data_IF_943651771317
#
_entry.id   IF_943651771317
#
_cell.length_a   1.000
_cell.length_b   1.000
_cell.length_c   1.000
_cell.angle_alpha   90.00
_cell.angle_beta   90.00
_cell.angle_gamma   90.00
#
_symmetry.space_group_name_H-M   'P 1'
#
loop_
_entity.id
_entity.type
_entity.pdbx_description
1 polymer ?
#
# COMPACT_ATOMS: atom_id res chain seq x y z
N UNK A 1 -24.91 -1.50 -19.69
CA UNK A 1 -23.33 -0.66 -19.01
C UNK A 1 -23.27 -0.99 -17.67
N UNK A 2 -24.57 -1.25 -16.87
CA UNK A 2 -23.97 -1.95 -15.38
C UNK A 2 -23.19 -3.13 -15.55
N UNK A 3 -23.87 -4.03 -15.94
CA UNK A 3 -23.19 -5.36 -16.25
C UNK A 3 -21.46 -5.83 -16.00
N UNK A 4 -21.39 -4.49 -16.96
CA UNK A 4 -19.69 -4.53 -17.14
C UNK A 4 -19.05 -3.94 -16.15
N UNK A 5 -19.52 -3.14 -16.02
CA UNK A 5 -18.89 -2.23 -14.71
C UNK A 5 -18.50 -2.96 -13.36
N UNK A 6 -19.28 -4.20 -13.06
CA UNK A 6 -19.52 -4.89 -11.97
C UNK A 6 -18.54 -5.94 -12.42
N UNK A 7 -17.60 -6.02 -13.23
CA UNK A 7 -16.69 -7.25 -13.83
C UNK A 7 -15.56 -6.56 -13.29
N UNK A 8 -15.10 -5.71 -13.79
CA UNK A 8 -14.16 -4.74 -13.72
C UNK A 8 -13.83 -4.34 -12.49
N UNK A 9 -14.62 -4.09 -11.76
CA UNK A 9 -14.12 -3.47 -10.43
C UNK A 9 -13.66 -4.67 -8.90
N UNK A 10 -14.66 -5.99 -9.81
CA UNK A 10 -14.42 -7.16 -9.31
C UNK A 10 -12.79 -8.08 -10.16
N UNK A 11 -12.25 -7.65 -11.10
CA UNK A 11 -11.09 -8.03 -11.63
C UNK A 11 -10.25 -7.35 -10.87
N UNK A 12 -10.18 -5.90 -10.73
CA UNK A 12 -9.43 -5.26 -9.91
C UNK A 12 -9.11 -5.40 -8.54
N UNK A 13 -10.03 -5.55 -7.59
CA UNK A 13 -10.22 -6.26 -6.78
C UNK A 13 -9.83 -7.72 -6.73
N UNK A 14 -9.65 -8.59 -7.27
CA UNK A 14 -9.11 -10.13 -7.05
C UNK A 14 -7.64 -9.54 -7.77
N UNK A 15 -7.30 -8.77 -8.28
CA UNK A 15 -5.48 -8.59 -8.78
C UNK A 15 -5.41 -8.04 -7.75
N UNK A 16 -5.65 -7.18 -7.25
CA UNK A 16 -5.02 -6.49 -5.89
C UNK A 16 -4.72 -7.72 -4.78
N UNK A 17 -5.96 -8.61 -4.71
CA UNK A 17 -6.19 -9.40 -3.75
C UNK A 17 -4.67 -11.11 -3.91
N UNK A 18 -4.39 -11.20 -5.20
CA UNK A 18 -3.60 -11.58 -6.22
C UNK A 18 -2.12 -11.03 -5.65
N UNK A 19 -2.05 -10.06 -5.78
CA UNK A 19 -0.75 -9.16 -5.68
C UNK A 19 -0.76 -9.09 -3.99
N UNK A 20 -1.63 -8.90 -3.41
CA UNK A 20 -1.08 -8.13 -1.67
C UNK A 20 -1.09 -9.33 -0.87
N UNK A 21 -2.22 -10.32 -1.20
CA UNK A 21 -2.71 -11.81 -0.47
C UNK A 21 -4.12 -10.70 0.82
N UNK A 22 -4.05 -9.33 1.17
CA UNK A 22 -4.67 -8.75 1.98
C UNK A 22 -5.04 -7.84 1.88
N UNK A 23 -6.74 -7.29 1.83
CA UNK A 23 -7.15 -5.80 1.76
C UNK A 23 -7.50 -5.79 2.83
N UNK A 24 -7.98 -4.49 3.67
CA UNK A 24 -9.08 -3.86 4.69
C UNK A 24 -10.52 -3.73 3.80
N UNK A 25 -11.16 -3.62 4.14
CA UNK A 25 -12.52 -3.20 3.76
C UNK A 25 -12.29 -1.41 3.49
N UNK A 26 -11.87 -0.92 4.20
CA UNK A 26 -11.54 0.22 3.87
C UNK A 26 -10.61 1.10 2.99
N UNK A 27 -9.20 -0.08 2.44
CA UNK A 27 -8.70 -0.19 1.32
C UNK A 27 -9.34 -0.29 0.16
N UNK A 28 -10.29 -1.39 0.24
CA UNK A 28 -11.09 -1.88 -0.80
C UNK A 28 -12.00 -0.15 -1.29
N UNK A 29 -12.71 0.13 -0.65
CA UNK A 29 -13.39 1.45 -0.75
C UNK A 29 -12.82 2.51 -0.93
N UNK A 30 -11.38 2.83 -0.94
CA UNK A 30 -10.31 3.79 -1.64
C UNK A 30 -9.84 3.17 -2.99
N UNK A 31 -9.84 1.59 -3.30
CA UNK A 31 -9.34 1.27 -4.21
C UNK A 31 -10.51 1.39 -5.17
N UNK A 32 -11.72 1.20 -4.96
CA UNK A 32 -12.82 1.06 -5.81
C UNK A 32 -13.73 2.34 -5.57
N UNK A 33 -13.18 3.79 -5.25
CA UNK A 33 -14.18 4.72 -4.76
C UNK A 33 -15.35 5.32 -5.51
N UNK A 34 -15.87 4.32 -6.34
CA UNK A 34 -17.36 4.86 -7.35
C UNK A 34 -18.17 3.86 -6.69
N UNK A 35 -18.07 2.66 -5.66
CA UNK A 35 -18.71 1.65 -5.41
C UNK A 35 -19.08 2.23 -4.31
N UNK A 36 -20.33 2.81 -3.84
CA UNK A 36 -21.18 3.19 -2.60
C UNK A 36 -21.21 1.67 -1.77
N UNK A 37 -21.14 2.04 -0.46
CA UNK A 37 -20.72 0.75 0.67
C UNK A 37 -22.22 -0.67 0.45
N UNK A 38 -23.26 -0.17 0.24
CA UNK A 38 -24.27 -1.13 0.00
C UNK A 38 -23.90 -2.19 -1.02
N UNK A 39 -22.88 -1.54 -2.35
CA UNK A 39 -23.03 -1.68 -3.21
C UNK A 39 -21.51 -2.66 -3.15
N UNK A 40 -20.69 -2.30 -2.68
CA UNK A 40 -19.12 -3.06 -2.05
C UNK A 40 -19.69 -4.04 -0.90
N UNK A 41 -20.78 -4.17 -0.31
CA UNK A 41 -20.77 -5.10 0.74
C UNK A 41 -21.35 -6.34 -0.03
N UNK A 42 -22.37 -5.88 -0.69
CA UNK A 42 -23.25 -7.03 -1.88
C UNK A 42 -22.82 -7.80 -2.62
N UNK A 43 -21.10 -7.33 -3.44
CA UNK A 43 -20.26 -7.74 -4.07
C UNK A 43 -19.34 -8.62 -3.42
N UNK A 44 -18.27 -8.20 -2.26
CA UNK A 44 -18.06 -8.50 -0.95
C UNK A 44 -18.85 -10.35 -0.85
N UNK A 45 -19.89 -10.06 -0.54
CA UNK A 45 -21.01 -11.03 0.34
C UNK A 45 -21.31 -12.04 -1.46
N UNK A 46 -21.29 -11.77 -2.53
CA UNK A 46 -21.38 -12.64 -3.61
C UNK A 46 -19.75 -12.94 -3.60
N UNK A 47 -18.68 -12.30 -3.97
CA UNK A 47 -17.41 -13.08 -4.12
C UNK A 47 -17.28 -14.52 -2.85
N UNK A 48 -17.68 -14.21 -1.51
CA UNK A 48 -17.21 -14.98 -0.82
C UNK A 48 -18.32 -16.02 -1.07
N UNK A 49 -19.84 -15.78 -1.12
CA UNK A 49 -20.77 -17.00 -1.45
C UNK A 49 -19.95 -18.02 -2.80
N UNK A 50 -19.46 -17.45 -3.79
CA UNK A 50 -18.55 -17.77 -4.80
C UNK A 50 -17.40 -18.69 -4.38
N UNK A 51 -17.24 -18.65 -3.43
CA UNK A 51 -15.82 -19.27 -2.46
C UNK A 51 -14.58 -18.81 -3.00
N UNK A 52 -14.39 -17.04 -3.97
CA UNK A 52 -13.59 -16.50 -4.55
C UNK A 52 -12.80 -15.84 -3.71
N UNK A 53 -12.90 -15.14 -2.41
CA UNK A 53 -12.81 -14.72 -1.28
C UNK A 53 -13.15 -15.04 -0.08
N UNK A 54 -12.60 -14.70 0.94
CA UNK A 54 -12.91 -14.77 2.56
C UNK A 54 -12.69 -13.31 2.68
N UNK A 55 -13.72 -13.04 3.65
CA UNK A 55 -14.54 -12.33 4.31
C UNK A 55 -14.23 -11.88 5.73
N UNK A 56 -13.31 -11.37 6.63
CA UNK A 56 -13.26 -11.83 7.80
C UNK A 56 -13.54 -10.71 8.27
N UNK A 57 -15.09 -10.55 9.08
CA UNK A 57 -16.13 -9.37 9.68
C UNK A 57 -15.32 -8.80 10.87
N UNK A 58 -14.19 -9.69 11.45
CA UNK A 58 -14.09 -9.04 12.99
C UNK A 58 -12.68 -8.22 13.26
N UNK A 59 -11.84 -8.36 11.68
CA UNK A 59 -10.23 -7.83 11.92
C UNK A 59 -10.88 -6.95 10.41
N UNK A 60 -12.09 -6.81 9.53
CA UNK A 60 -12.55 -6.29 8.37
C UNK A 60 -11.31 -6.29 7.28
N UNK A 61 -10.68 -7.69 6.93
CA UNK A 61 -10.07 -7.92 6.04
C UNK A 61 -10.48 -9.01 5.06
N UNK A 62 -10.12 -8.72 4.11
CA UNK A 62 -10.37 -9.74 2.45
C UNK A 62 -9.19 -10.21 2.03
N UNK A 63 -9.55 -12.02 1.78
CA UNK A 63 -8.28 -12.51 1.68
C UNK A 63 -8.64 -13.31 0.29
N UNK A 64 -8.07 -14.15 -0.20
CA UNK A 64 -8.36 -15.37 -1.07
C UNK A 64 -8.01 -16.52 -0.60
N UNK A 65 -7.76 -16.83 0.55
CA UNK A 65 -7.80 -18.38 1.16
C UNK A 65 -7.62 -18.31 3.09
N UNK A 66 -8.89 -19.16 3.77
CA UNK A 66 -8.76 -18.79 5.18
C UNK A 66 -7.51 -18.64 5.77
N UNK A 67 -6.41 -19.62 5.24
CA UNK A 67 -5.22 -19.79 6.01
C UNK A 67 -4.06 -18.25 5.32
N UNK A 68 -4.24 -17.41 4.66
CA UNK A 68 -3.46 -16.47 4.28
C UNK A 68 -3.14 -15.87 5.52
N UNK A 69 -2.03 -16.01 5.87
CA UNK A 69 -0.83 -14.52 6.94
C UNK A 69 -1.00 -13.47 6.23
N UNK A 70 -1.54 -12.64 7.25
CA UNK A 70 -1.61 -11.02 6.97
C UNK A 70 -0.45 -10.59 7.26
N UNK A 71 0.30 -9.85 6.65
CA UNK A 71 1.03 -8.83 7.19
C UNK A 71 1.05 -7.56 7.24
N UNK A 72 1.46 -6.71 8.37
CA UNK A 72 0.54 -5.97 9.07
C UNK A 72 1.43 -5.19 7.74
N UNK A 73 2.80 -4.98 7.58
CA UNK A 73 3.62 -3.70 7.11
C UNK A 73 3.21 -3.46 5.06
N UNK A 74 2.47 -4.94 4.91
CA UNK A 74 2.07 -4.58 3.65
C UNK A 74 0.42 -4.33 3.37
N UNK A 75 -0.29 -4.11 4.28
CA UNK A 75 -1.07 -3.78 4.76
C UNK A 75 -1.57 -1.41 5.10
N UNK A 76 0.12 -1.43 5.50
CA UNK A 76 0.61 0.10 5.93
C UNK A 76 0.90 0.61 4.43
N UNK A 77 1.65 -0.17 3.64
CA UNK A 77 2.12 0.27 2.12
C UNK A 77 1.16 0.08 1.12
N UNK A 78 0.18 -0.74 1.34
CA UNK A 78 -0.92 -0.22 0.30
C UNK A 78 -1.70 1.30 0.92
N UNK A 79 -2.04 1.35 2.23
CA UNK A 79 -2.32 2.49 2.01
C UNK A 79 -1.65 3.97 1.55
N UNK A 80 -0.13 3.99 1.94
CA UNK A 80 0.44 4.84 1.02
C UNK A 80 0.63 4.70 -0.43
N UNK A 81 0.26 3.50 -1.54
CA UNK A 81 -0.25 3.33 -2.41
C UNK A 81 -1.45 3.92 -2.69
N UNK A 82 -2.38 3.95 -2.03
CA UNK A 82 -3.96 4.36 -2.76
C UNK A 82 -4.29 6.27 -2.13
N UNK A 83 -2.89 6.81 -1.43
CA UNK A 83 -2.87 8.09 -1.29
C UNK A 83 -2.30 8.10 -2.78
N UNK A 84 -1.33 8.08 -4.05
CA UNK A 84 -1.21 8.36 -5.08
C UNK A 84 -1.80 7.66 -5.40
N UNK A 85 -3.08 6.73 -5.54
CA UNK A 85 -3.83 6.36 -6.76
C UNK A 85 -4.06 6.81 -8.28
N UNK A 86 -4.77 7.82 -7.95
CA UNK A 86 -5.09 8.88 -9.34
C UNK A 86 -4.04 8.79 -10.19
N UNK A 87 -2.50 8.67 -9.59
CA UNK A 87 -1.24 9.11 -10.50
C UNK A 87 -0.78 7.53 -11.15
N UNK A 88 -1.14 6.80 -10.48
CA UNK A 88 -0.49 5.09 -10.14
C UNK A 88 -0.44 4.55 -11.93
N UNK A 89 0.05 4.53 -12.89
CA UNK A 89 0.08 4.08 -13.98
C UNK A 89 0.22 2.32 -13.13
N UNK A 90 0.87 1.90 -13.08
CA UNK A 90 1.33 0.21 -12.73
C UNK A 90 1.86 0.39 -11.47
N UNK A 91 1.38 -0.77 -10.42
CA UNK A 91 1.94 -1.05 -8.96
C UNK A 91 1.84 -2.80 -8.88
N UNK A 92 2.69 -3.53 -8.35
CA UNK A 92 3.18 -4.12 -7.62
C UNK A 92 3.62 -4.48 -6.35
N UNK A 93 3.47 -5.67 -5.70
CA UNK A 93 3.92 -5.99 -4.82
C UNK A 93 6.10 -6.87 -4.84
N UNK A 94 6.52 -6.40 -3.90
CA UNK A 94 7.99 -6.01 -4.48
C UNK A 94 8.83 -7.23 -3.30
N UNK A 95 9.60 -7.72 -3.61
CA UNK A 95 10.40 -8.23 -2.30
C UNK A 95 11.07 -7.47 -1.40
N UNK A 96 11.66 -8.41 0.09
CA UNK A 96 12.38 -7.37 1.19
C UNK A 96 13.41 -7.10 0.72
N UNK A 97 13.69 -5.47 1.59
CA UNK A 97 12.99 -4.77 2.29
C UNK A 97 12.07 -4.15 1.29
N UNK A 98 11.81 -4.31 0.12
CA UNK A 98 10.69 -3.51 -0.38
C UNK A 98 9.12 -4.07 -0.68
N UNK A 99 8.52 -3.43 0.13
CA UNK A 99 6.55 -3.98 0.19
C UNK A 99 6.08 -4.40 -0.52
N UNK A 100 6.11 -3.31 -1.48
CA UNK A 100 5.47 -2.60 -2.96
C UNK A 100 6.43 -1.33 -3.85
N UNK A 101 5.98 -1.78 -4.63
CA UNK A 101 6.62 -0.87 -6.26
C UNK A 101 5.50 0.09 -6.60
N UNK A 102 5.15 1.38 -7.17
CA UNK A 102 4.29 1.84 -8.42
C UNK A 102 5.04 2.77 -8.77
N UNK A 103 4.46 3.24 -10.52
CA UNK A 103 5.41 3.92 -10.80
C UNK A 103 4.06 5.15 -11.16
N UNK A 104 4.20 6.44 -10.74
CA UNK A 104 3.24 7.16 -10.91
C UNK A 104 3.99 8.67 -11.31
N UNK A 105 3.20 9.49 -12.14
CA UNK A 105 4.28 10.50 -13.13
C UNK A 105 5.36 10.30 -13.78
N UNK A 106 5.51 9.11 -14.65
CA UNK A 106 7.06 8.78 -14.70
C UNK A 106 8.07 8.13 -13.91
N UNK A 107 7.72 8.20 -12.86
CA UNK A 107 8.62 7.87 -11.43
C UNK A 107 8.30 6.98 -10.78
N UNK A 108 9.54 6.09 -10.52
CA UNK A 108 9.45 4.89 -9.62
C UNK A 108 9.28 5.10 -8.28
N UNK A 109 8.01 4.50 -7.59
CA UNK A 109 8.11 5.22 -6.19
C UNK A 109 8.02 3.63 -5.22
N UNK A 110 9.39 3.42 -4.50
CA UNK A 110 9.40 2.47 -3.64
C UNK A 110 8.90 2.34 -2.10
N UNK A 111 8.05 1.69 -1.67
CA UNK A 111 7.57 1.76 0.15
C UNK A 111 8.23 0.74 0.54
N UNK A 112 8.39 1.14 2.21
CA UNK A 112 9.24 0.37 2.62
C UNK A 112 8.91 0.59 4.00
N UNK A 113 8.70 -0.32 4.87
CA UNK A 113 8.22 -0.73 6.60
C UNK A 113 9.53 -0.32 7.42
N UNK A 114 9.48 0.23 8.71
CA UNK A 114 10.58 -0.11 9.07
C UNK A 114 9.70 -0.26 10.51
N UNK A 115 9.98 -1.69 11.17
CA UNK A 115 9.42 -1.65 12.41
C UNK A 115 10.21 -1.19 13.54
N UNK A 116 9.75 -0.69 14.64
CA UNK A 116 10.81 -0.53 15.80
C UNK A 116 12.07 -0.99 16.14
N UNK A 117 13.20 -0.50 16.07
CA UNK A 117 14.32 -1.72 16.27
C UNK A 117 15.06 -2.20 15.37
N UNK A 118 14.49 -2.01 14.30
CA UNK A 118 14.94 -2.57 12.90
C UNK A 118 15.73 -1.14 12.16
N UNK A 119 15.98 -0.16 12.85
CA UNK A 119 16.37 0.76 11.68
C UNK A 119 17.82 0.62 10.99
N UNK A 120 18.69 -0.38 11.69
CA UNK A 120 19.92 -0.70 11.80
C UNK A 120 19.97 -1.72 10.54
N UNK A 121 18.79 -3.03 10.75
CA UNK A 121 18.98 -3.58 9.83
C UNK A 121 18.15 -3.30 8.23
N UNK A 122 17.33 -2.25 8.22
CA UNK A 122 17.04 -2.21 7.01
C UNK A 122 17.81 -0.96 6.26
N UNK A 123 18.63 0.29 6.83
CA UNK A 123 19.61 0.76 6.88
C UNK A 123 20.42 0.13 6.27
N UNK A 124 21.34 -1.66 6.61
CA UNK A 124 21.80 -2.28 5.64
C UNK A 124 21.39 -2.77 4.21
N UNK A 125 19.91 -3.41 4.73
CA UNK A 125 19.29 -3.98 3.61
C UNK A 125 19.12 -3.46 2.29
N UNK A 126 18.45 -1.93 2.59
CA UNK A 126 18.23 -0.80 1.80
C UNK A 126 19.63 -0.18 0.74
N UNK A 127 20.59 -0.55 1.72
CA UNK A 127 21.99 0.07 0.71
C UNK A 127 22.55 -0.34 -0.03
N UNK A 128 22.08 -1.90 -0.13
CA UNK A 128 22.37 -2.95 -0.87
C UNK A 128 21.49 -3.17 -2.19
N UNK A 129 20.56 -2.17 -2.37
CA UNK A 129 19.58 -1.88 -3.32
C UNK A 129 19.91 -1.16 -4.23
N UNK A 130 20.13 -1.92 -5.62
CA UNK A 130 20.44 -0.86 -6.84
C UNK A 130 19.75 0.70 -6.79
N UNK A 131 20.43 1.67 -7.25
CA UNK A 131 20.07 2.63 -7.18
C UNK A 131 20.11 3.69 -8.55
N UNK A 132 20.06 3.14 -9.44
CA UNK A 132 20.53 3.45 -10.75
C UNK A 132 19.20 4.09 -11.39
N UNK A 133 18.16 3.35 -11.22
CA UNK A 133 17.11 4.34 -11.73
C UNK A 133 16.34 5.33 -10.79
N UNK A 134 17.14 5.92 -9.80
CA UNK A 134 16.88 6.88 -8.30
C UNK A 134 15.46 6.96 -7.88
N UNK A 135 14.79 5.30 -7.32
CA UNK A 135 13.44 5.70 -6.97
C UNK A 135 13.46 6.47 -6.06
N UNK A 136 12.18 6.94 -5.91
CA UNK A 136 11.64 7.50 -4.67
C UNK A 136 11.06 6.53 -3.62
N UNK A 137 11.91 6.74 -2.61
CA UNK A 137 11.89 5.54 -1.35
C UNK A 137 10.51 6.67 -0.19
N UNK A 138 9.85 5.84 0.09
CA UNK A 138 8.76 6.34 0.90
C UNK A 138 8.74 5.08 2.11
N UNK A 139 9.31 5.67 3.10
CA UNK A 139 9.77 5.28 4.37
C UNK A 139 8.75 5.24 5.60
N UNK A 140 7.61 4.49 5.63
CA UNK A 140 7.37 3.92 6.77
C UNK A 140 7.61 3.57 8.48
N UNK A 141 7.28 4.73 9.24
CA UNK A 141 8.28 4.21 10.71
C UNK A 141 6.68 4.50 11.54
N UNK A 142 6.82 3.82 12.90
CA UNK A 142 6.42 3.69 13.60
C UNK A 142 6.36 4.77 14.37
N UNK A 143 7.21 5.87 14.97
CA UNK A 143 7.24 6.56 15.54
C UNK A 143 8.45 7.79 14.74
N UNK A 144 8.84 8.87 15.27
CA UNK A 144 9.21 10.19 14.76
C UNK A 144 10.54 9.71 14.97
N UNK A 145 11.06 9.12 16.08
CA UNK A 145 12.55 8.92 16.47
C UNK A 145 13.06 7.99 15.89
N UNK A 146 12.61 6.82 14.70
CA UNK A 146 13.80 6.82 13.79
C UNK A 146 14.14 6.86 12.80
N UNK A 147 13.03 8.35 12.30
CA UNK A 147 13.79 9.35 11.31
C UNK A 147 15.16 9.82 11.49
N UNK A 148 15.41 9.73 12.42
CA UNK A 148 17.16 10.47 13.03
C UNK A 148 18.01 9.26 12.88
N UNK A 149 17.50 8.14 13.06
CA UNK A 149 18.47 6.67 12.90
C UNK A 149 18.03 6.28 10.95
N UNK A 150 17.83 6.58 10.41
CA UNK A 150 17.76 5.84 9.06
C UNK A 150 18.38 6.81 7.95
N UNK A 151 19.27 6.15 7.96
CA UNK A 151 20.26 7.49 6.53
C UNK A 151 20.34 5.57 5.24
N UNK A 152 19.95 6.15 4.17
CA UNK A 152 19.81 5.00 3.07
C UNK A 152 19.49 6.35 1.81
N UNK A 153 20.19 5.34 0.44
CA UNK A 153 19.84 6.60 -0.59
C UNK A 153 18.45 6.29 -1.15
N UNK A 154 18.02 7.69 -1.85
CA UNK A 154 16.92 7.52 -2.28
C UNK A 154 15.38 7.69 -1.51
N UNK A 155 15.65 8.27 0.07
CA UNK A 155 14.70 8.67 0.92
C UNK A 155 14.42 10.23 -0.03
N UNK A 156 12.86 9.93 0.01
CA UNK A 156 12.12 11.05 -0.97
C UNK A 156 11.27 11.47 0.71
N UNK A 157 10.43 10.88 1.13
CA UNK A 157 9.24 10.80 2.89
C UNK A 157 9.40 10.08 3.81
N UNK A 158 9.52 10.11 4.85
CA UNK A 158 9.17 9.80 5.67
C UNK A 158 7.54 9.73 6.05
N UNK A 159 6.83 8.44 6.31
CA UNK A 159 5.20 8.78 7.06
C UNK A 159 5.17 7.73 8.13
N UNK A 160 4.08 7.80 8.38
CA UNK A 160 3.34 6.97 9.93
C UNK A 160 1.79 6.80 9.01
N UNK A 161 1.68 5.77 9.14
CA UNK A 161 0.18 5.24 8.91
C UNK A 161 -0.50 4.49 10.34
N UNK A 162 -2.15 4.99 10.43
CA UNK A 162 -2.69 5.05 11.69
C UNK A 162 -3.65 4.13 11.00
N UNK A 163 -4.40 3.30 12.04
CA UNK A 163 -5.17 2.01 11.93
C UNK A 163 -6.65 2.50 11.36
N UNK A 164 -6.78 3.64 11.19
CA UNK A 164 -7.97 4.49 10.18
C UNK A 164 -7.79 4.49 8.55
N UNK A 165 -6.34 4.49 8.29
CA UNK A 165 -5.72 4.64 6.77
C UNK A 165 -5.56 6.16 7.15
N UNK A 166 -5.19 6.74 8.08
CA UNK A 166 -4.46 8.03 7.67
C UNK A 166 -3.21 8.09 7.86
N UNK A 167 -2.49 8.73 6.72
CA UNK A 167 -1.28 9.03 6.73
C UNK A 167 -0.71 10.26 7.17
N UNK A 168 0.44 10.44 7.43
CA UNK A 168 1.32 11.45 7.97
C UNK A 168 2.57 11.83 7.73
N UNK A 169 3.03 12.76 6.37
CA UNK A 169 4.20 12.23 5.91
C UNK A 169 5.10 13.88 6.62
N UNK A 170 6.18 12.92 6.37
CA UNK A 170 7.56 13.84 7.03
C UNK A 170 8.61 14.04 5.86
N UNK A 171 8.46 14.89 5.63
CA UNK A 171 9.58 15.51 4.03
C UNK A 171 11.00 15.19 4.80
N UNK A 172 11.95 14.63 4.15
CA UNK A 172 13.07 14.28 4.41
C UNK A 172 14.10 16.13 3.83
N UNK A 173 14.15 17.21 4.42
CA UNK A 173 14.76 18.32 4.30
C UNK A 173 15.65 18.43 3.16
N UNK A 174 15.67 18.54 1.96
CA UNK A 174 16.15 18.67 0.67
C UNK A 174 14.99 18.72 -0.89
N UNK A 175 14.62 20.29 -0.83
CA UNK A 175 14.15 20.76 -2.42
C UNK A 175 13.06 19.87 -2.50
N UNK A 176 11.69 20.16 -1.99
CA UNK A 176 11.18 20.82 -3.39
C UNK A 176 9.79 20.53 -3.29
N UNK A 177 8.39 21.98 -2.97
CA UNK A 177 7.27 21.91 -2.57
C UNK A 177 6.22 21.64 -3.23
N UNK A 178 5.52 21.36 -2.29
CA UNK A 178 4.23 20.03 -3.04
C UNK A 178 3.16 21.05 -3.74
N UNK A 179 2.37 20.39 -5.15
CA UNK A 179 1.59 20.85 -5.67
C UNK A 179 0.64 21.63 -5.33
N UNK A 180 0.60 22.77 -4.54
CA UNK A 180 -0.86 23.01 -3.90
C UNK A 180 -0.60 24.76 -4.41
N UNK A 181 -1.13 25.24 -5.82
CA UNK A 181 -0.98 26.23 -6.43
C UNK A 181 -2.00 26.24 -7.89
#
# INVERSE_FOLDING_TARGET
MYHKRHEQETAELLRCLSLYQCLTYGQIMRLLPELKEDILSGLLTRLEHQGRICYNRLTDTVTLYQDTVINPDTLAGIWVLLDFLPQVSYHTASSYPVILTFFAKDEIYEVISVPSEKELLINHAVSTLPTAEHPHRLVIVETESQISKLDFPCITAFCRVFPDGTIQYYKKQGVTTPPHG
#
